data_IF_355309738686
#
_entry.id   IF_355309738686
#
_cell.length_a   1.000
_cell.length_b   1.000
_cell.length_c   1.000
_cell.angle_alpha   90.00
_cell.angle_beta   90.00
_cell.angle_gamma   90.00
#
_symmetry.space_group_name_H-M   'P 1'
#
loop_
_entity.id
_entity.type
_entity.pdbx_description
1 polymer ?
#
# COMPACT_ATOMS: atom_id res chain seq x y z
N UNK A 1 33.68 5.71 5.74
CA UNK A 1 32.59 5.61 6.82
C UNK A 1 32.16 4.96 5.58
N UNK A 2 31.37 3.73 5.28
CA UNK A 2 30.78 3.14 4.28
C UNK A 2 29.15 2.97 4.31
N UNK A 3 28.35 4.19 4.34
CA UNK A 3 26.99 3.57 4.68
C UNK A 3 26.40 3.20 3.75
N UNK A 4 26.20 1.34 4.23
CA UNK A 4 25.56 0.39 3.28
C UNK A 4 24.34 0.79 3.45
N UNK A 5 23.46 1.05 2.44
CA UNK A 5 22.03 1.02 1.77
C UNK A 5 22.03 0.07 1.69
N UNK A 6 21.75 -0.93 2.78
CA UNK A 6 21.24 -2.45 2.72
C UNK A 6 19.93 -1.59 2.80
N UNK A 7 19.17 -2.05 1.40
CA UNK A 7 17.43 -2.10 1.08
C UNK A 7 17.31 -2.81 1.98
N UNK A 8 16.48 -2.95 3.17
CA UNK A 8 15.74 -4.51 4.04
C UNK A 8 15.26 -4.57 2.96
N UNK A 9 16.02 -6.14 2.80
CA UNK A 9 15.52 -6.98 2.26
C UNK A 9 13.99 -7.62 2.68
N UNK A 10 13.08 -7.56 2.30
CA UNK A 10 11.26 -8.21 2.64
C UNK A 10 10.67 -7.05 3.43
N UNK A 11 10.74 -5.73 2.97
CA UNK A 11 9.17 -5.41 3.20
C UNK A 11 8.25 -5.54 2.03
N UNK A 12 6.67 -5.71 2.86
CA UNK A 12 5.62 -6.65 1.84
C UNK A 12 4.41 -6.12 2.37
N UNK A 13 3.42 -6.06 1.84
CA UNK A 13 2.30 -5.55 2.05
C UNK A 13 1.52 -6.98 1.94
N UNK A 14 0.81 -7.17 3.11
CA UNK A 14 -0.36 -8.47 3.44
C UNK A 14 -1.87 -7.75 3.13
N UNK A 15 -3.10 -7.82 2.64
CA UNK A 15 -4.46 -7.45 3.18
C UNK A 15 -5.32 -8.36 3.38
N UNK A 16 -5.69 -8.84 4.67
CA UNK A 16 -6.74 -10.14 4.69
C UNK A 16 -8.05 -9.79 5.08
N UNK A 17 -8.96 -10.37 4.80
CA UNK A 17 -10.42 -10.08 5.25
C UNK A 17 -10.42 -11.66 5.30
N UNK A 18 -11.06 -10.81 7.24
CA UNK A 18 -11.39 -12.07 8.24
C UNK A 18 -12.94 -11.50 8.50
N UNK A 19 -13.64 -12.91 8.80
CA UNK A 19 -14.98 -12.89 8.37
C UNK A 19 -15.58 -13.95 7.89
N UNK A 20 -16.93 -14.03 8.29
CA UNK A 20 -17.95 -15.31 7.56
C UNK A 20 -18.19 -15.29 6.17
N UNK A 21 -18.26 -13.84 5.47
CA UNK A 21 -18.52 -13.44 4.46
C UNK A 21 -19.35 -13.34 4.13
N UNK A 22 -20.32 -13.59 5.29
CA UNK A 22 -22.24 -13.75 5.29
C UNK A 22 -23.11 -12.07 5.28
N UNK A 23 -23.63 -12.02 4.18
CA UNK A 23 -24.45 -10.53 4.58
C UNK A 23 -24.58 -10.12 5.27
N UNK A 24 -24.34 -8.85 5.60
CA UNK A 24 -24.49 -8.28 7.16
C UNK A 24 -23.85 -8.44 8.72
N UNK A 25 -23.02 -9.62 8.23
CA UNK A 25 -22.05 -9.94 9.25
C UNK A 25 -20.96 -9.23 9.31
N UNK A 26 -20.22 -9.23 11.15
CA UNK A 26 -18.97 -8.71 10.97
C UNK A 26 -18.07 -9.21 10.31
N UNK A 27 -16.95 -8.11 9.25
CA UNK A 27 -16.03 -8.08 8.68
C UNK A 27 -14.86 -7.23 8.96
N UNK A 28 -13.88 -7.89 9.02
CA UNK A 28 -12.32 -7.19 9.65
C UNK A 28 -11.34 -7.23 8.54
N UNK A 29 -10.94 -6.22 7.94
CA UNK A 29 -10.25 -5.61 7.05
C UNK A 29 -8.39 -5.11 8.10
N UNK A 30 -8.05 -6.48 7.65
CA UNK A 30 -6.40 -6.31 8.35
C UNK A 30 -5.22 -5.73 7.22
N UNK A 31 -5.03 -4.53 7.14
CA UNK A 31 -3.88 -4.35 6.58
C UNK A 31 -2.58 -4.30 7.16
N UNK A 32 -1.52 -4.84 7.00
CA UNK A 32 -0.44 -5.44 7.44
C UNK A 32 0.68 -4.86 6.35
N UNK A 33 1.90 -4.29 6.52
CA UNK A 33 2.97 -4.51 6.31
C UNK A 33 4.32 -5.10 7.07
N UNK A 34 4.88 -6.15 6.48
CA UNK A 34 5.41 -7.09 7.15
C UNK A 34 7.24 -6.42 7.10
N UNK A 35 7.37 -6.48 7.89
CA UNK A 35 9.09 -5.93 8.18
C UNK A 35 9.91 -7.35 8.38
N UNK A 36 10.55 -8.46 7.27
CA UNK A 36 11.27 -9.38 7.87
C UNK A 36 12.64 -9.14 8.68
N UNK A 37 13.14 -8.04 8.10
CA UNK A 37 14.71 -8.30 9.16
C UNK A 37 14.28 -8.00 10.70
N UNK A 38 13.39 -7.72 11.29
CA UNK A 38 12.96 -7.37 12.56
C UNK A 38 11.71 -8.51 13.01
N UNK A 39 11.47 -8.92 12.34
CA UNK A 39 10.07 -9.68 12.68
C UNK A 39 8.89 -9.47 12.94
N UNK A 40 8.69 -7.92 12.28
CA UNK A 40 7.79 -7.16 12.89
C UNK A 40 6.44 -6.78 11.75
N UNK A 41 5.60 -6.44 12.36
CA UNK A 41 4.37 -5.89 11.51
C UNK A 41 3.76 -4.80 12.10
N UNK A 42 3.52 -3.92 11.23
CA UNK A 42 2.49 -2.87 11.08
C UNK A 42 1.51 -2.51 10.35
N UNK A 43 0.06 -2.05 10.52
CA UNK A 43 -0.81 -1.17 9.88
C UNK A 43 -1.89 -0.90 10.27
N UNK A 44 -3.21 -1.37 9.77
CA UNK A 44 -3.99 -0.93 10.11
C UNK A 44 -5.22 -2.09 10.37
N UNK A 45 -6.52 -1.94 10.76
CA UNK A 45 -7.16 -3.02 11.21
C UNK A 45 -8.96 -2.23 11.45
N UNK A 46 -9.59 -2.43 10.39
CA UNK A 46 -11.15 -1.51 10.30
C UNK A 46 -11.86 -2.89 10.33
N UNK A 47 -13.23 -2.75 11.44
CA UNK A 47 -13.73 -3.78 11.73
C UNK A 47 -15.06 -2.86 11.33
N UNK A 48 -15.90 -3.32 10.31
CA UNK A 48 -17.34 -3.35 10.11
C UNK A 48 -18.04 -4.28 10.41
N UNK A 49 -19.72 -3.70 10.98
CA UNK A 49 -20.76 -4.46 10.33
C UNK A 49 -21.80 -3.64 9.98
N UNK A 50 -22.90 -4.12 8.65
CA UNK A 50 -23.89 -3.65 8.24
C UNK A 50 -25.14 -3.48 9.01
N UNK A 51 -25.28 -4.54 10.08
CA UNK A 51 -26.49 -5.07 10.68
C UNK A 51 -26.48 -4.19 12.40
N UNK A 52 -28.07 -3.83 12.88
CA UNK A 52 -27.97 -3.37 13.47
C UNK A 52 -27.71 -4.18 15.19
N UNK A 53 -26.72 -3.70 15.79
CA UNK A 53 -26.06 -2.32 16.12
C UNK A 53 -24.97 -2.38 14.87
N UNK A 54 -24.68 -0.76 13.97
CA UNK A 54 -23.63 -1.01 13.18
C UNK A 54 -22.56 -0.68 13.71
N UNK A 55 -21.24 -1.07 13.36
CA UNK A 55 -19.80 -1.13 14.36
C UNK A 55 -18.75 -0.79 12.85
N UNK A 56 -18.48 0.46 13.17
CA UNK A 56 -17.37 1.33 12.70
C UNK A 56 -16.24 1.35 13.24
N UNK A 57 -15.19 0.19 13.68
CA UNK A 57 -14.16 0.35 14.54
C UNK A 57 -12.76 0.44 13.94
N UNK A 58 -11.87 1.57 13.92
CA UNK A 58 -10.70 1.53 12.87
C UNK A 58 -9.34 1.54 14.26
N UNK A 59 -8.40 1.20 14.09
CA UNK A 59 -7.07 0.96 14.58
C UNK A 59 -5.85 0.98 14.11
N UNK A 60 -4.79 1.49 14.44
CA UNK A 60 -3.50 0.95 14.23
C UNK A 60 -2.90 0.23 14.42
N UNK A 61 -2.38 -0.69 13.92
CA UNK A 61 -2.16 -2.15 14.56
C UNK A 61 -0.65 -1.88 14.29
N UNK A 62 -0.27 -2.80 15.33
CA UNK A 62 1.48 -3.10 15.03
C UNK A 62 1.47 -4.21 16.18
N UNK A 63 2.43 -5.44 16.08
CA UNK A 63 3.33 -6.55 16.91
C UNK A 63 4.08 -7.17 16.00
N UNK A 64 4.40 -8.39 15.90
CA UNK A 64 5.20 -9.14 15.82
C UNK A 64 4.85 -10.69 14.97
N UNK A 65 5.93 -11.59 14.13
CA UNK A 65 4.70 -12.62 13.99
C UNK A 65 5.90 -13.77 14.03
N UNK A 66 5.82 -14.74 14.28
CA UNK A 66 6.72 -16.36 14.57
C UNK A 66 6.47 -17.16 13.63
N UNK A 67 7.47 -17.95 13.10
CA UNK A 67 7.04 -19.39 12.32
C UNK A 67 6.75 -20.14 13.72
N UNK A 68 5.38 -20.79 13.54
CA UNK A 68 5.17 -22.36 14.23
C UNK A 68 5.95 -23.25 13.57
N UNK A 69 7.21 -24.04 13.96
CA UNK A 69 7.30 -25.27 13.75
C UNK A 69 6.68 -25.85 14.12
N UNK A 70 6.28 -27.23 13.61
CA UNK A 70 5.74 -28.29 14.33
C UNK A 70 6.20 -29.59 13.69
N UNK A 71 7.08 -30.68 15.03
CA UNK A 71 7.37 -31.79 14.34
C UNK A 71 6.38 -32.91 13.80
N UNK A 72 6.85 -33.72 12.33
CA UNK A 72 6.17 -34.16 11.64
C UNK A 72 5.15 -34.94 11.93
N UNK A 73 3.85 -35.07 11.66
CA UNK A 73 3.30 -34.62 10.50
C UNK A 73 2.74 -33.38 10.17
N UNK A 74 3.21 -32.31 11.11
CA UNK A 74 2.85 -31.14 11.81
C UNK A 74 2.78 -29.63 10.31
N UNK A 75 2.11 -29.24 9.77
CA UNK A 75 2.66 -28.16 8.59
C UNK A 75 3.13 -27.08 9.60
N UNK A 76 3.91 -26.32 8.98
CA UNK A 76 4.87 -25.00 9.61
C UNK A 76 3.58 -24.17 9.57
N UNK A 77 3.79 -23.46 10.45
CA UNK A 77 2.67 -22.15 10.33
C UNK A 77 3.03 -21.20 10.89
N UNK A 78 2.20 -19.90 10.36
CA UNK A 78 2.92 -18.71 10.76
C UNK A 78 2.19 -18.13 11.75
N UNK A 79 2.44 -17.39 12.70
CA UNK A 79 1.42 -16.73 13.49
C UNK A 79 1.96 -14.84 13.81
N UNK A 80 0.83 -14.09 14.08
CA UNK A 80 1.02 -13.08 13.74
C UNK A 80 0.51 -12.71 14.72
N UNK A 81 0.78 -11.99 16.08
CA UNK A 81 0.23 -11.25 17.20
C UNK A 81 0.57 -9.93 16.96
N UNK A 82 -0.55 -9.33 16.88
CA UNK A 82 -1.14 -8.17 16.81
C UNK A 82 -1.75 -7.45 17.77
N UNK A 83 -1.31 -5.77 17.96
CA UNK A 83 -2.29 -4.94 18.88
C UNK A 83 -2.83 -3.70 18.28
N UNK A 84 -3.49 -3.21 18.46
CA UNK A 84 -3.77 -1.82 18.30
C UNK A 84 -4.88 -0.50 19.02
N UNK A 85 -4.53 0.60 18.42
CA UNK A 85 -5.09 1.52 19.38
C UNK A 85 -5.40 2.89 18.52
N UNK A 86 -6.16 4.03 18.29
CA UNK A 86 -6.26 5.39 18.16
C UNK A 86 -4.51 5.78 17.71
N UNK A 87 -3.79 5.83 16.76
CA UNK A 87 -2.42 6.45 16.63
C UNK A 87 -0.79 5.83 16.95
N UNK A 88 -1.09 4.52 17.00
CA UNK A 88 -0.17 3.69 16.69
C UNK A 88 0.84 3.45 18.56
N UNK A 89 1.64 2.86 18.16
CA UNK A 89 2.72 2.65 19.23
C UNK A 89 3.25 3.96 20.21
N UNK A 90 3.37 5.04 19.73
CA UNK A 90 3.83 6.25 19.86
C UNK A 90 1.99 7.22 21.08
N UNK A 91 1.35 6.28 20.63
CA UNK A 91 0.33 7.18 21.12
C UNK A 91 -0.04 6.93 22.60
N UNK A 92 -1.16 7.57 23.18
CA UNK A 92 -1.91 7.57 24.54
C UNK A 92 -2.57 7.01 24.59
N UNK A 93 -3.35 7.03 23.82
CA UNK A 93 -4.88 5.70 23.49
C UNK A 93 -4.68 4.52 23.96
N UNK A 94 -5.92 4.11 24.95
CA UNK A 94 -6.14 2.52 24.98
C UNK A 94 -6.02 1.54 24.22
N UNK A 95 -5.32 0.32 24.06
CA UNK A 95 -5.16 -0.20 23.19
C UNK A 95 -6.49 -0.78 22.91
N UNK A 96 -7.23 -1.05 21.79
CA UNK A 96 -8.97 -1.03 21.78
C UNK A 96 -9.06 -2.14 20.65
N UNK A 97 -7.94 -3.02 20.04
CA UNK A 97 -7.76 -3.87 19.42
C UNK A 97 -6.48 -5.25 19.83
N UNK A 98 -6.90 -6.16 19.77
CA UNK A 98 -5.81 -7.44 19.42
C UNK A 98 -6.26 -8.43 18.82
N UNK A 99 -5.23 -9.22 17.87
CA UNK A 99 -5.63 -10.01 17.06
C UNK A 99 -4.27 -10.95 17.07
N UNK A 100 -4.58 -12.58 17.27
CA UNK A 100 -4.04 -13.34 16.97
C UNK A 100 -4.33 -14.65 15.71
N UNK A 101 -3.12 -14.34 14.38
CA UNK A 101 -3.86 -14.61 13.21
C UNK A 101 -2.90 -15.68 13.00
N UNK A 102 -3.25 -17.08 12.73
CA UNK A 102 -2.55 -18.17 12.16
C UNK A 102 -2.64 -18.91 10.66
N UNK A 103 -1.38 -18.20 9.99
CA UNK A 103 -1.51 -18.57 8.77
C UNK A 103 -0.64 -19.86 8.32
N UNK A 104 -1.23 -20.25 6.89
CA UNK A 104 -0.22 -20.85 6.18
C UNK A 104 1.15 -20.19 5.81
N UNK A 105 2.63 -21.46 5.69
CA UNK A 105 3.60 -20.66 4.69
C UNK A 105 3.39 -20.25 3.93
N UNK A 106 2.39 -19.82 3.04
CA UNK A 106 1.68 -19.43 2.03
C UNK A 106 1.07 -18.01 2.12
N UNK A 107 0.82 -17.56 3.09
CA UNK A 107 0.64 -16.18 3.99
C UNK A 107 -0.92 -16.02 3.37
N UNK A 108 -1.58 -16.78 2.43
CA UNK A 108 -2.94 -16.95 1.95
C UNK A 108 -4.14 -17.15 3.21
N UNK A 109 -4.37 -18.15 3.72
CA UNK A 109 -5.21 -18.47 4.25
C UNK A 109 -4.98 -19.34 5.58
N UNK A 110 -6.04 -18.81 6.55
CA UNK A 110 -5.50 -18.66 8.31
C UNK A 110 -6.88 -18.72 8.79
N UNK A 111 -7.11 -18.50 10.35
CA UNK A 111 -7.63 -18.26 11.40
C UNK A 111 -7.38 -17.15 12.00
N UNK A 112 -8.09 -16.55 12.74
CA UNK A 112 -8.32 -15.14 13.25
C UNK A 112 -9.00 -15.52 14.58
N UNK A 113 -8.20 -15.00 15.74
CA UNK A 113 -8.85 -14.47 16.82
C UNK A 113 -8.54 -13.47 16.96
N UNK A 114 -9.73 -12.40 17.11
CA UNK A 114 -9.35 -11.28 17.78
C UNK A 114 -10.17 -10.16 18.58
N UNK A 115 -10.14 -9.64 19.66
CA UNK A 115 -10.80 -8.95 20.31
C UNK A 115 -10.97 -7.62 20.26
N UNK A 116 -12.04 -6.77 20.25
CA UNK A 116 -11.76 -5.33 19.97
C UNK A 116 -13.13 -4.59 21.46
N UNK A 117 -12.34 -3.61 21.22
CA UNK A 117 -13.34 -2.49 22.63
C UNK A 117 -14.34 -1.70 21.85
N UNK A 118 -15.78 -2.39 22.13
CA UNK A 118 -16.86 -1.98 21.58
C UNK A 118 -17.42 -0.81 23.03
N UNK A 119 -17.14 0.54 22.68
CA UNK A 119 -17.07 1.33 23.96
C UNK A 119 -16.54 1.30 25.14
N UNK A 120 -17.29 0.03 25.34
CA UNK A 120 -16.64 -0.36 27.60
C UNK A 120 -16.64 -1.42 27.46
N UNK A 121 -16.60 -2.08 26.44
CA UNK A 121 -16.96 -4.09 26.49
C UNK A 121 -15.97 -4.30 25.35
N UNK A 122 -15.39 -5.22 25.95
CA UNK A 122 -14.63 -6.22 25.08
C UNK A 122 -15.42 -7.23 24.34
N UNK A 123 -15.20 -7.42 23.16
CA UNK A 123 -15.86 -8.39 22.37
C UNK A 123 -14.86 -9.51 21.87
N UNK A 124 -14.77 -10.44 22.55
CA UNK A 124 -14.13 -11.89 21.31
C UNK A 124 -14.70 -12.29 20.42
N UNK A 125 -14.22 -12.65 19.21
CA UNK A 125 -14.35 -13.13 18.08
C UNK A 125 -13.33 -14.26 17.97
N UNK A 126 -14.29 -15.46 17.76
CA UNK A 126 -12.97 -16.53 18.10
C UNK A 126 -12.92 -17.48 16.82
N UNK A 127 -11.66 -18.02 16.24
CA UNK A 127 -12.21 -19.02 14.91
C UNK A 127 -12.90 -18.68 13.62
N UNK A 128 -12.16 -17.84 13.39
CA UNK A 128 -12.76 -16.80 12.09
C UNK A 128 -12.05 -17.29 10.89
N UNK A 129 -12.33 -17.19 10.14
CA UNK A 129 -11.28 -17.71 8.53
C UNK A 129 -10.72 -16.55 8.31
N UNK A 130 -9.85 -16.35 7.84
CA UNK A 130 -8.85 -15.17 7.02
C UNK A 130 -8.29 -15.80 5.55
N UNK A 131 -9.00 -14.82 5.03
CA UNK A 131 -8.12 -14.92 3.48
C UNK A 131 -7.35 -13.68 3.37
N UNK A 132 -6.23 -13.99 2.29
CA UNK A 132 -5.43 -12.61 1.89
C UNK A 132 -6.69 -12.41 0.54
N UNK A 133 -6.72 -11.01 0.80
CA UNK A 133 -7.36 -9.92 -0.51
C UNK A 133 -6.26 -10.06 -1.88
N UNK A 134 -6.37 -10.90 -2.74
CA UNK A 134 -5.73 -10.39 -3.64
C UNK A 134 -5.31 -9.18 -4.31
N UNK A 135 -6.33 -8.52 -4.33
CA UNK A 135 -6.08 -6.76 -4.48
C UNK A 135 -5.42 -6.13 -3.29
N UNK A 136 -4.44 -5.58 -3.02
CA UNK A 136 -4.31 -4.69 -2.05
C UNK A 136 -4.36 -3.72 -3.16
N UNK A 137 -5.65 -3.37 -3.46
CA UNK A 137 -6.36 -1.65 -3.86
C UNK A 137 -5.41 -0.81 -3.34
N UNK A 138 -4.58 -0.21 -3.93
CA UNK A 138 -3.63 1.04 -3.20
C UNK A 138 -4.75 2.31 -4.31
N UNK A 139 -5.88 2.85 -2.96
CA UNK A 139 -6.29 3.99 -3.47
C UNK A 139 -5.82 4.52 -3.85
N UNK A 140 -4.45 5.12 -4.50
CA UNK A 140 -3.99 5.99 -5.83
C UNK A 140 -4.02 5.29 -7.18
N UNK A 141 -4.90 4.13 -7.55
CA UNK A 141 -5.29 3.83 -8.79
C UNK A 141 -6.16 2.49 -8.36
N UNK A 142 -7.74 2.67 -8.59
CA UNK A 142 -7.92 1.84 -8.72
C UNK A 142 -8.60 1.45 -10.37
N UNK A 143 -8.41 0.37 -10.47
CA UNK A 143 -8.68 -0.62 -12.08
C UNK A 143 -9.40 -0.17 -12.71
N UNK A 144 -9.44 0.47 -14.25
CA UNK A 144 -9.69 0.77 -14.93
C UNK A 144 -10.83 0.03 -15.67
N UNK A 145 -12.38 0.05 -14.63
CA UNK A 145 -13.57 -0.94 -15.31
C UNK A 145 -14.02 0.78 -16.31
N UNK A 146 -15.25 0.40 -17.16
CA UNK A 146 -15.39 1.62 -18.08
C UNK A 146 -16.19 2.73 -16.53
N UNK A 147 -15.07 4.11 -16.18
CA UNK A 147 -14.85 5.20 -15.39
C UNK A 147 -15.74 6.03 -16.18
N UNK A 148 -16.42 6.83 -15.07
CA UNK A 148 -17.32 7.54 -15.59
C UNK A 148 -16.35 8.82 -15.69
N UNK A 149 -17.10 9.85 -16.79
CA UNK A 149 -15.96 11.16 -17.53
C UNK A 149 -15.91 11.84 -16.40
N UNK A 150 -14.29 12.09 -16.19
CA UNK A 150 -13.95 12.84 -15.53
C UNK A 150 -13.93 14.55 -15.87
N UNK A 151 -15.28 15.10 -14.91
CA UNK A 151 -15.37 16.71 -15.00
C UNK A 151 -13.79 17.32 -15.00
N UNK A 152 -14.29 18.39 -15.94
CA UNK A 152 -12.69 18.89 -16.48
C UNK A 152 -11.97 19.62 -15.45
N UNK A 153 -12.44 19.43 -14.21
CA UNK A 153 -11.92 20.33 -12.53
C UNK A 153 -10.90 19.82 -12.12
N UNK A 154 -9.74 19.28 -12.47
CA UNK A 154 -8.69 19.00 -12.06
C UNK A 154 -7.49 20.11 -12.86
N UNK A 155 -7.18 20.97 -12.36
CA UNK A 155 -6.78 22.49 -12.70
C UNK A 155 -5.24 22.28 -13.49
N UNK A 156 -5.00 21.17 -13.34
CA UNK A 156 -3.67 20.52 -14.44
C UNK A 156 -3.73 18.86 -14.43
N UNK A 157 -3.81 18.51 -15.98
CA UNK A 157 -3.55 17.67 -16.71
C UNK A 157 -2.06 16.89 -15.82
N UNK A 158 -1.83 15.55 -15.63
CA UNK A 158 -1.06 14.91 -15.11
C UNK A 158 0.13 15.33 -15.85
N UNK A 159 1.49 15.82 -15.70
CA UNK A 159 2.39 15.72 -16.58
C UNK A 159 3.14 14.90 -16.61
N UNK A 160 2.69 14.41 -17.87
CA UNK A 160 3.22 13.41 -18.40
C UNK A 160 4.81 13.95 -19.16
N UNK A 161 6.01 13.47 -19.09
CA UNK A 161 6.56 13.57 -19.85
C UNK A 161 6.92 13.19 -21.33
N UNK A 162 7.07 13.69 -22.04
CA UNK A 162 6.90 13.96 -23.61
C UNK A 162 7.18 12.17 -24.21
N UNK A 163 7.56 11.46 -23.47
CA UNK A 163 8.52 10.32 -23.94
C UNK A 163 7.45 8.98 -23.05
N UNK A 164 6.95 9.20 -21.88
CA UNK A 164 6.43 8.78 -21.03
C UNK A 164 5.45 7.18 -21.65
N UNK A 165 4.37 7.77 -22.80
CA UNK A 165 3.65 6.95 -23.80
C UNK A 165 4.82 6.00 -24.68
N UNK A 166 5.30 6.55 -25.42
CA UNK A 166 6.48 5.75 -26.34
C UNK A 166 7.75 5.13 -25.92
N UNK A 167 7.96 5.00 -24.54
CA UNK A 167 8.61 4.31 -23.32
C UNK A 167 7.90 2.93 -22.78
N UNK A 168 6.49 3.09 -22.39
CA UNK A 168 5.67 2.00 -22.48
C UNK A 168 5.52 1.06 -23.36
N UNK A 169 5.36 1.68 -24.65
CA UNK A 169 4.64 1.41 -26.12
C UNK A 169 5.76 -0.12 -26.34
N UNK A 170 7.27 1.04 -26.53
CA UNK A 170 8.36 0.30 -26.46
C UNK A 170 8.71 -1.10 -25.64
N UNK A 171 8.76 -0.63 -24.36
CA UNK A 171 8.66 -1.87 -23.42
C UNK A 171 7.47 -2.78 -24.03
N UNK A 172 6.41 -3.06 -24.06
CA UNK A 172 5.26 -3.53 -24.46
C UNK A 172 5.54 -4.10 -25.83
N UNK A 173 6.48 -3.67 -26.93
CA UNK A 173 6.47 -4.46 -27.91
C UNK A 173 7.86 -5.52 -27.67
N UNK A 174 8.25 -4.96 -26.96
CA UNK A 174 9.61 -5.65 -26.76
C UNK A 174 10.79 -5.84 -27.91
N UNK A 175 10.74 -4.78 -28.75
CA UNK A 175 11.86 -4.07 -30.13
C UNK A 175 13.16 -3.44 -29.84
N UNK A 176 14.00 -4.42 -28.94
CA UNK A 176 15.49 -3.77 -29.00
C UNK A 176 16.07 -2.49 -29.66
N UNK A 177 15.31 -2.33 -31.34
CA UNK A 177 16.01 -1.44 -31.69
C UNK A 177 15.21 -0.21 -31.59
N UNK A 178 13.42 -0.05 -31.43
CA UNK A 178 12.98 0.90 -30.88
C UNK A 178 13.64 1.69 -29.51
N UNK A 179 14.01 0.92 -28.87
CA UNK A 179 14.24 1.32 -27.34
C UNK A 179 15.41 1.50 -27.44
N UNK A 180 16.70 1.18 -28.21
CA UNK A 180 17.90 1.96 -28.31
C UNK A 180 17.65 3.36 -28.89
N UNK A 181 16.98 3.49 -30.19
CA UNK A 181 16.67 4.89 -30.64
C UNK A 181 15.75 5.63 -29.82
N UNK A 182 14.97 5.27 -28.84
CA UNK A 182 14.60 6.18 -27.79
C UNK A 182 15.17 6.57 -26.73
N UNK A 183 15.98 5.85 -26.37
CA UNK A 183 17.17 6.13 -25.60
C UNK A 183 18.01 7.00 -25.90
N UNK A 184 18.59 6.86 -26.86
CA UNK A 184 19.46 7.83 -27.84
C UNK A 184 19.09 9.70 -28.27
N UNK A 185 17.45 9.11 -28.27
CA UNK A 185 16.71 10.52 -28.69
C UNK A 185 16.58 11.09 -27.41
N UNK A 186 16.20 10.51 -26.31
CA UNK A 186 15.86 11.24 -24.61
C UNK A 186 17.50 11.76 -24.19
N UNK A 187 18.43 11.42 -24.66
CA UNK A 187 19.71 11.07 -23.91
C UNK A 187 20.11 12.55 -25.07
N UNK A 188 19.77 13.10 -26.18
CA UNK A 188 20.26 13.80 -26.76
C UNK A 188 19.10 15.18 -26.62
N UNK A 189 17.65 15.00 -26.01
CA UNK A 189 17.36 15.93 -24.99
C UNK A 189 17.85 16.46 -23.93
N UNK A 190 18.28 15.59 -22.72
CA UNK A 190 18.87 15.51 -21.49
C UNK A 190 20.56 16.66 -21.78
N UNK A 191 20.89 16.73 -23.22
CA UNK A 191 22.05 17.07 -23.45
C UNK A 191 21.69 18.73 -24.01
N UNK A 192 20.35 19.02 -24.36
CA UNK A 192 19.89 20.36 -24.86
C UNK A 192 19.54 20.87 -23.92
N UNK A 193 18.78 20.31 -22.68
CA UNK A 193 18.45 20.88 -21.19
C UNK A 193 19.20 22.12 -20.84
N UNK A 194 20.33 22.39 -20.54
CA UNK A 194 21.51 23.75 -20.15
C UNK A 194 21.05 24.57 -21.65
N UNK A 195 20.86 24.26 -23.15
CA UNK A 195 20.64 25.35 -23.54
C UNK A 195 19.08 25.94 -23.55
N UNK A 196 18.21 24.96 -23.01
CA UNK A 196 16.86 25.77 -23.18
C UNK A 196 16.49 25.99 -21.49
N UNK A 197 17.02 26.16 -20.88
CA UNK A 197 16.98 27.01 -19.87
C UNK A 197 17.58 28.07 -19.85
N UNK A 198 19.19 28.53 -20.58
CA UNK A 198 19.44 29.28 -20.68
C UNK A 198 18.73 30.66 -21.71
N UNK A 199 17.91 29.18 -22.49
CA UNK A 199 16.91 29.97 -23.67
C UNK A 199 15.21 30.71 -23.14
N UNK A 200 15.50 30.35 -21.69
CA UNK A 200 14.33 30.27 -20.45
C UNK A 200 14.35 31.57 -19.98
N UNK A 201 15.67 31.70 -19.45
CA UNK A 201 16.13 32.56 -18.56
C UNK A 201 16.01 33.70 -19.60
N UNK A 202 16.88 34.12 -20.69
CA UNK A 202 16.57 34.96 -21.93
C UNK A 202 15.07 35.77 -22.15
N UNK A 203 14.09 35.05 -22.18
CA UNK A 203 12.75 35.08 -22.61
C UNK A 203 12.19 35.79 -21.41
N UNK A 204 11.84 35.18 -20.01
CA UNK A 204 11.90 36.12 -19.10
C UNK A 204 12.61 37.25 -18.77
N UNK A 205 13.50 37.65 -18.95
CA UNK A 205 14.31 38.60 -19.11
C UNK A 205 13.91 39.90 -19.80
N UNK A 206 13.25 39.44 -20.98
CA UNK A 206 12.79 40.38 -21.76
C UNK A 206 11.61 40.74 -21.68
N UNK A 207 10.51 39.93 -21.25
CA UNK A 207 9.39 40.01 -20.43
C UNK A 207 9.35 40.63 -19.49
N UNK A 208 10.07 40.79 -18.72
CA UNK A 208 10.56 41.75 -17.30
C UNK A 208 11.24 43.00 -17.91
N UNK A 209 11.03 43.35 -19.35
CA UNK A 209 12.02 44.51 -19.74
C UNK A 209 10.58 45.12 -20.76
N UNK A 210 9.78 44.16 -21.35
CA UNK A 210 8.33 44.71 -21.98
C UNK A 210 7.32 45.38 -20.93
N UNK A 211 7.29 44.70 -19.83
CA UNK A 211 6.34 44.74 -18.66
C UNK A 211 6.18 46.27 -18.31
N UNK A 212 7.75 46.62 -17.97
CA UNK A 212 8.22 47.38 -17.54
C UNK A 212 7.97 48.69 -18.27
N UNK A 213 7.47 48.74 -19.46
CA UNK A 213 7.46 49.94 -20.52
C UNK A 213 6.05 50.16 -20.68
#
# INVERSE_FOLDING_TARGET
MSGSNQQPVGLFPLAYRIGTSAPGAQSLALNLLVFTPEETVSGTAAITQATNPPLDVHSDVWGEYTYLTVMSPGVSKILITAQGNQGGPGSNSIVSFKIQLVVGTDWKDGVANYSYLDGQRWVEVNNVPAHLAETVRSSAFPPLEPGPVIPPQSPYPPIMPLYAAPIQSAIASGDLAQMKSLASLAKQQLDQQPQLQSALEAAKGEISRLERR
#
